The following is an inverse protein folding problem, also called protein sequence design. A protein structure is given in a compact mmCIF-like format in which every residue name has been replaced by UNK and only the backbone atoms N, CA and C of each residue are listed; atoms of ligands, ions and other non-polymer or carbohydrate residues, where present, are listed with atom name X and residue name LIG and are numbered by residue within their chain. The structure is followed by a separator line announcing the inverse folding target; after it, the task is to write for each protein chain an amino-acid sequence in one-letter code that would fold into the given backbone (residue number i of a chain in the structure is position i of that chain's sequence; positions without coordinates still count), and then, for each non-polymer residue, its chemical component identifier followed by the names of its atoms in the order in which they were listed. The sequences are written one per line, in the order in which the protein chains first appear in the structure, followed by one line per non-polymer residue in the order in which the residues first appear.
data_IF_621654328253
#
_entry.id   IF_621654328253
#
_cell.length_a   1.000
_cell.length_b   1.000
_cell.length_c   1.000
_cell.angle_alpha   90.00
_cell.angle_beta   90.00
_cell.angle_gamma   90.00
#
_symmetry.space_group_name_H-M   'P 1'
#
loop_
_entity.id
_entity.type
_entity.pdbx_description
1 polymer ?
#
# COMPACT_ATOMS: atom_id res chain seq x y z
N UNK A 1 10.80 16.14 -6.49
CA UNK A 1 9.40 16.48 -6.38
C UNK A 1 8.55 16.21 -5.52
N UNK A 2 7.01 16.86 -5.64
CA UNK A 2 6.26 16.78 -4.53
C UNK A 2 5.68 14.98 -4.35
N UNK A 3 5.12 14.79 -5.62
CA UNK A 3 4.73 13.47 -6.15
C UNK A 3 5.58 12.49 -5.31
N UNK A 4 6.88 12.08 -5.54
CA UNK A 4 7.66 11.13 -5.00
C UNK A 4 7.98 10.93 -3.56
N UNK A 5 7.84 12.46 -2.96
CA UNK A 5 7.82 12.38 -1.61
C UNK A 5 6.59 12.03 -1.14
N UNK A 6 5.59 12.10 -1.64
CA UNK A 6 4.37 12.03 -0.83
C UNK A 6 4.03 10.44 -0.92
N UNK A 7 4.69 9.89 -2.50
CA UNK A 7 4.34 8.15 -2.39
C UNK A 7 5.30 7.77 -1.78
N UNK A 8 6.56 7.98 -1.05
CA UNK A 8 7.04 7.77 -0.29
C UNK A 8 7.05 7.80 1.18
N UNK A 9 6.27 8.81 1.44
CA UNK A 9 5.34 8.83 2.84
C UNK A 9 4.37 7.48 3.01
N UNK A 10 3.57 7.98 2.08
CA UNK A 10 2.78 6.90 1.90
C UNK A 10 2.74 5.09 2.10
N UNK A 11 3.64 5.11 1.53
CA UNK A 11 4.40 3.29 1.57
C UNK A 11 4.80 3.33 2.51
N UNK A 12 5.85 4.56 3.69
CA UNK A 12 6.29 4.49 4.83
C UNK A 12 4.73 3.97 5.68
N UNK A 13 4.24 4.79 5.39
CA UNK A 13 2.58 4.79 6.49
C UNK A 13 2.27 3.11 6.01
N UNK A 14 2.09 2.85 5.21
CA UNK A 14 1.58 1.33 5.03
C UNK A 14 2.68 0.02 5.54
N UNK A 15 3.86 0.69 5.17
CA UNK A 15 4.95 -0.46 6.00
C UNK A 15 4.55 -0.49 7.34
N UNK A 16 4.26 0.64 8.57
CA UNK A 16 4.02 0.77 9.45
C UNK A 16 2.82 -0.08 10.19
N UNK A 17 1.89 -0.39 9.58
CA UNK A 17 0.78 -1.35 9.56
C UNK A 17 1.47 -2.76 9.71
N UNK A 18 1.17 -3.73 10.99
CA UNK A 18 1.43 -5.10 10.86
C UNK A 18 0.34 -5.66 10.04
N UNK A 19 0.80 -6.58 9.39
CA UNK A 19 -0.59 -7.25 8.51
C UNK A 19 -0.27 -6.80 7.32
N UNK A 20 0.00 -5.69 6.52
CA UNK A 20 -0.19 -4.47 5.71
C UNK A 20 1.44 -4.42 4.70
N UNK A 21 1.73 -4.41 3.80
CA UNK A 21 2.71 -4.11 2.95
C UNK A 21 2.45 -3.32 1.54
N UNK A 22 3.34 -2.69 1.00
CA UNK A 22 2.99 -2.23 -0.37
C UNK A 22 2.90 -3.33 -1.44
N UNK A 23 2.09 -3.10 -2.27
CA UNK A 23 2.29 -4.30 -3.58
C UNK A 23 3.01 -3.85 -4.24
N UNK A 24 4.40 -5.07 -4.68
CA UNK A 24 5.27 -4.55 -5.62
C UNK A 24 5.11 -5.40 -7.42
N UNK A 25 5.22 -5.16 -8.12
CA UNK A 25 4.81 -5.62 -9.44
C UNK A 25 5.58 -7.37 -9.47
N UNK A 26 5.26 -8.03 -10.54
CA UNK A 26 5.67 -9.31 -10.34
C UNK A 26 6.77 -8.94 -11.33
N UNK A 27 8.13 -9.05 -10.88
CA UNK A 27 9.52 -9.14 -11.60
C UNK A 27 10.08 -10.08 -12.41
N UNK A 28 10.09 -10.49 -13.38
CA UNK A 28 10.84 -11.60 -13.83
C UNK A 28 12.34 -11.27 -13.20
N UNK A 29 13.11 -12.62 -13.37
CA UNK A 29 14.38 -12.77 -12.74
C UNK A 29 14.80 -11.90 -12.85
N UNK A 30 15.15 -11.70 -14.58
CA UNK A 30 16.22 -10.70 -15.50
C UNK A 30 15.65 -9.32 -15.45
N UNK A 31 15.02 -9.18 -15.00
CA UNK A 31 14.16 -7.19 -14.86
C UNK A 31 15.11 -6.79 -14.43
N UNK A 32 16.44 -7.11 -14.40
CA UNK A 32 17.71 -6.00 -13.78
C UNK A 32 17.63 -4.53 -14.50
N UNK A 33 17.06 -4.27 -15.74
CA UNK A 33 16.96 -3.46 -16.59
C UNK A 33 15.70 -2.04 -15.88
N UNK A 34 15.22 -2.57 -14.71
CA UNK A 34 13.62 -2.05 -14.55
C UNK A 34 14.69 -0.90 -13.39
N UNK A 35 14.05 0.64 -14.48
CA UNK A 35 14.62 1.70 -13.77
C UNK A 35 14.53 2.62 -12.37
N UNK A 36 13.43 1.73 -12.15
CA UNK A 36 12.86 2.75 -10.80
C UNK A 36 12.26 1.80 -9.56
N UNK A 37 11.99 2.52 -8.35
CA UNK A 37 11.99 1.77 -7.40
C UNK A 37 10.49 0.98 -7.26
N UNK A 38 10.68 -0.30 -7.44
CA UNK A 38 9.23 -1.54 -7.49
C UNK A 38 8.13 -0.79 -6.63
N UNK A 39 8.48 -0.11 -5.52
CA UNK A 39 7.77 0.37 -4.32
C UNK A 39 6.82 1.35 -4.69
N UNK A 40 7.02 2.23 -5.81
CA UNK A 40 6.25 3.23 -6.43
C UNK A 40 5.13 2.41 -7.28
N UNK A 41 5.25 1.54 -7.58
CA UNK A 41 3.75 0.35 -7.95
C UNK A 41 2.39 0.67 -7.32
N UNK A 42 2.75 0.67 -6.28
CA UNK A 42 2.10 0.50 -4.86
C UNK A 42 1.03 1.92 -4.98
N UNK A 43 1.42 2.76 -5.57
CA UNK A 43 0.83 4.47 -5.37
C UNK A 43 0.30 4.73 -6.78
N UNK A 44 -0.82 5.33 -6.92
CA UNK A 44 -0.76 5.96 -7.72
C UNK A 44 -1.59 7.40 -7.47
N UNK A 45 -1.16 8.38 -7.55
CA UNK A 45 -1.84 9.77 -7.46
C UNK A 45 -2.24 9.75 -8.74
N UNK A 46 -3.25 10.90 -8.60
CA UNK A 46 -4.41 11.42 -9.99
C UNK A 46 -5.16 13.04 -9.22
N UNK A 47 -5.53 13.70 -9.61
CA UNK A 47 -6.02 15.12 -9.35
C UNK A 47 -6.83 14.95 -8.07
N UNK A 48 -7.53 13.29 -9.00
CA UNK A 48 -9.03 13.78 -7.48
C UNK A 48 -8.51 12.26 -6.87
N UNK A 49 -8.12 11.37 -7.32
CA UNK A 49 -7.69 10.35 -6.34
C UNK A 49 -6.10 9.95 -5.35
N UNK A 50 -6.57 8.95 -4.80
CA UNK A 50 -4.69 8.44 -4.20
C UNK A 50 -5.11 6.73 -4.35
N UNK A 51 -4.85 6.57 -4.89
CA UNK A 51 -4.86 5.16 -4.80
C UNK A 51 -3.43 3.99 -4.90
N UNK A 52 -3.79 3.43 -3.34
CA UNK A 52 -2.67 2.38 -2.69
C UNK A 52 -3.23 0.90 -3.45
N UNK A 53 -1.66 -0.14 -4.03
CA UNK A 53 -2.13 -1.43 -3.56
C UNK A 53 -1.43 -1.96 -2.81
N UNK A 54 -1.91 -2.42 -1.87
CA UNK A 54 -1.69 -3.41 -0.25
C UNK A 54 -1.73 -4.86 -0.84
N UNK A 55 -0.65 -5.60 -0.13
CA UNK A 55 -0.93 -7.27 -0.13
C UNK A 55 -0.78 -7.20 1.48
N UNK A 56 -2.20 -8.02 1.80
CA UNK A 56 -2.30 -8.48 3.16
C UNK A 56 -1.66 -9.93 3.30
N UNK A 57 -1.30 -9.54 4.94
CA UNK A 57 -0.80 -10.89 5.62
C UNK A 57 -1.08 -10.97 6.65
N UNK A 58 -2.49 -10.66 7.08
CA UNK A 58 -3.06 -11.23 8.18
C UNK A 58 -4.55 -10.76 7.95
N UNK A 59 -5.16 -11.38 8.75
CA UNK A 59 -7.21 -10.70 8.29
C UNK A 59 -7.33 -10.77 9.59
N UNK A 60 -8.51 -10.31 9.89
CA UNK A 60 -9.76 -9.62 9.22
C UNK A 60 -8.69 -8.42 8.62
N UNK A 61 -9.56 -8.12 7.00
CA UNK A 61 -9.17 -6.76 6.29
C UNK A 61 -9.59 -5.65 6.74
N UNK A 62 -10.81 -5.43 6.72
CA UNK A 62 -11.47 -4.06 7.06
C UNK A 62 -10.74 -3.28 8.67
N UNK A 63 -10.58 -3.97 9.87
CA UNK A 63 -9.79 -3.06 10.40
C UNK A 63 -8.47 -2.43 9.88
N UNK A 64 -7.78 -3.75 9.20
CA UNK A 64 -6.11 -3.38 8.59
C UNK A 64 -6.09 -1.78 7.62
N UNK A 65 -7.56 -2.09 6.99
CA UNK A 65 -7.29 -1.06 5.67
C UNK A 65 -7.95 0.19 6.34
N UNK A 66 -8.73 0.35 7.59
CA UNK A 66 -8.66 1.61 8.49
C UNK A 66 -8.07 1.81 9.00
N UNK A 67 -6.68 1.19 9.06
CA UNK A 67 -5.55 1.50 9.99
C UNK A 67 -4.39 2.20 8.93
N UNK A 68 -4.91 1.47 7.88
CA UNK A 68 -3.88 2.22 6.50
C UNK A 68 -4.59 3.63 6.28
N UNK A 69 -5.93 3.91 6.20
CA UNK A 69 -5.97 5.26 5.98
C UNK A 69 -5.78 5.88 7.08
N UNK A 70 -6.11 6.08 8.09
CA UNK A 70 -5.93 6.73 9.59
C UNK A 70 -4.27 7.22 9.13
N UNK A 71 -3.61 6.10 8.85
CA UNK A 71 -1.91 6.15 8.90
C UNK A 71 -1.57 7.27 7.41
N UNK A 72 -2.22 7.01 6.44
CA UNK A 72 -2.09 7.53 5.12
C UNK A 72 -2.82 9.23 5.25
N UNK A 73 -3.58 9.45 5.30
CA UNK A 73 -4.57 11.06 5.23
C UNK A 73 -3.54 11.59 6.19
N UNK A 74 -3.04 11.84 7.04
CA UNK A 74 -2.19 12.73 7.48
C UNK A 74 -1.09 13.24 6.52
N UNK A 75 -0.42 12.38 5.79
CA UNK A 75 0.50 12.28 5.10
C UNK A 75 -0.08 12.84 3.68
N UNK A 76 -1.36 13.21 3.92
CA UNK A 76 -1.94 14.13 2.33
C UNK A 76 -2.38 15.36 2.70
N UNK A 77 -2.22 15.79 4.09
CA UNK A 77 -2.24 17.51 4.87
C UNK A 77 -1.39 17.89 3.91
N UNK A 78 -2.04 19.11 3.68
CA UNK A 78 -0.73 20.29 3.02
C UNK A 78 -0.36 20.00 1.22
N UNK A 79 -1.08 18.81 0.87
CA UNK A 79 -0.89 18.39 -0.44
C UNK A 79 -1.73 18.65 -1.27
N UNK A 80 -1.21 18.49 -2.90
CA UNK A 80 -2.28 19.02 -3.56
C UNK A 80 -3.54 17.46 -3.85
N UNK A 81 -3.37 16.36 -2.68
CA UNK A 81 -3.84 15.44 -2.92
C UNK A 81 -4.79 15.25 -1.43
N UNK A 82 -4.67 16.76 -1.02
CA UNK A 82 -5.70 16.19 0.79
C UNK A 82 -6.91 16.13 0.71
N UNK A 83 -7.87 16.82 -0.57
CA UNK A 83 -9.08 16.65 -0.43
C UNK A 83 -9.25 14.91 -1.67
N UNK A 84 -8.14 14.65 -2.11
CA UNK A 84 -8.38 13.54 -3.00
C UNK A 84 -9.40 12.65 -2.48
N UNK A 85 -10.07 11.94 -3.08
CA UNK A 85 -10.32 10.01 -2.79
C UNK A 85 -9.51 9.40 -2.73
N UNK A 86 -9.22 8.72 -1.34
CA UNK A 86 -8.49 7.87 -0.92
C UNK A 86 -9.19 6.03 -1.05
N UNK A 87 -8.11 5.54 -2.33
CA UNK A 87 -8.77 4.07 -2.46
C UNK A 87 -7.94 3.18 -2.20
N UNK A 88 -7.78 1.99 -1.48
CA UNK A 88 -7.15 1.35 -0.67
C UNK A 88 -7.72 -0.73 -1.24
N UNK A 89 -6.56 -0.74 -2.31
CA UNK A 89 -6.61 -1.98 -3.31
C UNK A 89 -5.97 -3.12 -2.40
N UNK A 90 -6.52 -4.50 -2.05
CA UNK A 90 -5.96 -5.42 -2.02
C UNK A 90 -5.88 -6.18 -3.00
N UNK A 91 -4.27 -6.24 -3.47
CA UNK A 91 -4.18 -7.18 -4.54
C UNK A 91 -3.89 -8.78 -4.44
N UNK A 92 -3.32 -8.68 -3.51
CA UNK A 92 -2.77 -10.22 -3.15
C UNK A 92 -3.20 -10.78 -1.57
N UNK A 93 -3.64 -11.81 -1.27
CA UNK A 93 -3.37 -12.40 0.14
C UNK A 93 -2.35 -13.16 0.55
N UNK A 94 -1.19 -12.69 1.37
CA UNK A 94 -0.02 -13.48 1.51
C UNK A 94 -0.68 -14.83 2.10
N UNK A 95 0.40 -15.51 1.39
CA UNK A 95 -0.04 -17.28 2.47
C UNK A 95 -0.17 -16.69 3.92
N UNK A 96 0.88 -15.84 4.58
CA UNK A 96 0.78 -15.74 6.10
C UNK A 96 -0.89 -15.41 6.25
N UNK A 97 -1.48 -14.76 5.42
CA UNK A 97 -2.98 -14.56 6.26
C UNK A 97 -3.65 -15.59 6.61
N UNK A 98 -3.16 -16.75 5.84
CA UNK A 98 -4.25 -17.94 5.96
C UNK A 98 -3.66 -18.51 6.59
N UNK A 99 -2.37 -18.52 7.48
CA UNK A 99 -1.75 -19.38 8.47
C UNK A 99 -2.37 -19.58 9.72
N UNK A 100 -3.04 -18.61 10.07
CA UNK A 100 -3.64 -18.35 11.61
C UNK A 100 -4.86 -19.27 11.30
N UNK A 101 -5.70 -18.97 10.44
CA UNK A 101 -7.09 -19.81 10.18
C UNK A 101 -6.86 -21.10 9.97
N UNK A 102 -5.71 -21.54 9.52
CA UNK A 102 -5.21 -23.14 8.99
C UNK A 102 -4.80 -23.49 10.09
N UNK A 103 -4.64 -23.02 11.81
CA UNK A 103 -4.54 -23.89 12.90
C UNK A 103 -5.56 -24.06 13.75
N UNK A 104 -6.76 -23.01 13.02
CA UNK A 104 -7.93 -23.34 13.94
C UNK A 104 -8.76 -25.07 14.17
N UNK A 105 -8.08 -25.76 13.41
CA UNK A 105 -9.02 -27.13 12.57
C UNK A 105 -8.73 -27.85 13.83
#
# INVERSE_FOLDING_TARGET
MADEETIDKIIGAVEGISGLRPATPIVRENASWWPWDARKYAVDLTDDAVQVRVVAAALPLPPLLELAGEAIRPVLTGTPWEQATLRLVVTELDAAAFAEEGTVD
#
